data_IF_550655000904
#
_entry.id   IF_550655000904
#
_cell.length_a   1.000
_cell.length_b   1.000
_cell.length_c   1.000
_cell.angle_alpha   90.00
_cell.angle_beta   90.00
_cell.angle_gamma   90.00
#
_symmetry.space_group_name_H-M   'P 1'
#
loop_
_entity.id
_entity.type
_entity.pdbx_description
1 polymer ?
#
# COMPACT_ATOMS: atom_id res chain seq x y z
N UNK A 1 3.31 -9.02 18.11
CA UNK A 1 4.12 -7.38 17.69
C UNK A 1 2.39 -7.04 17.39
N UNK A 2 2.70 -5.62 17.32
CA UNK A 2 1.18 -4.95 17.24
C UNK A 2 1.35 -3.56 16.82
N UNK A 3 0.45 -3.15 15.42
CA UNK A 3 1.00 -1.73 15.58
C UNK A 3 0.78 -0.57 16.27
N UNK A 4 1.35 0.44 15.96
CA UNK A 4 1.37 1.44 17.39
C UNK A 4 -0.16 2.47 17.34
N UNK A 5 -0.27 2.59 16.02
CA UNK A 5 -1.65 3.08 15.33
C UNK A 5 -2.42 2.26 14.59
N UNK A 6 -3.76 1.95 14.90
CA UNK A 6 -4.59 1.72 14.02
C UNK A 6 -5.62 2.65 13.41
N UNK A 7 -5.97 3.01 12.19
CA UNK A 7 -6.56 3.77 11.73
C UNK A 7 -7.77 3.09 11.19
N UNK A 8 -9.13 3.75 11.66
CA UNK A 8 -10.23 3.04 10.84
C UNK A 8 -11.13 4.14 10.18
N UNK A 9 -11.12 4.48 8.25
CA UNK A 9 -12.23 5.28 7.98
C UNK A 9 -13.53 4.97 8.54
N UNK A 10 -14.49 5.67 8.34
CA UNK A 10 -15.67 5.89 8.71
C UNK A 10 -16.83 5.18 8.08
N UNK A 11 -17.22 5.81 6.59
CA UNK A 11 -18.58 6.02 5.57
C UNK A 11 -18.29 4.00 5.18
N UNK A 12 -19.04 3.48 4.97
CA UNK A 12 -18.65 1.62 4.42
C UNK A 12 -17.10 1.05 5.29
N UNK A 13 -16.69 1.59 6.44
CA UNK A 13 -15.87 0.51 6.97
C UNK A 13 -16.29 0.62 8.38
N UNK A 14 -16.06 1.57 9.12
CA UNK A 14 -16.60 1.79 10.58
C UNK A 14 -18.26 1.45 10.66
N UNK A 15 -18.95 2.15 9.86
CA UNK A 15 -20.28 1.64 9.76
C UNK A 15 -21.13 1.78 8.56
N UNK A 16 -22.04 1.58 8.38
CA UNK A 16 -22.76 1.74 7.00
C UNK A 16 -23.60 2.20 6.95
N UNK A 17 -23.98 3.39 5.67
CA UNK A 17 -24.24 4.44 5.22
C UNK A 17 -23.63 5.71 4.98
N UNK A 18 -24.38 6.90 4.88
CA UNK A 18 -23.69 7.99 4.53
C UNK A 18 -23.58 8.91 5.25
N UNK A 19 -23.09 9.77 6.44
CA UNK A 19 -23.68 10.68 7.26
C UNK A 19 -23.36 12.31 6.12
N UNK A 20 -24.05 12.35 5.07
CA UNK A 20 -24.27 13.34 4.78
C UNK A 20 -24.98 15.05 4.85
N UNK A 21 -24.26 15.75 5.16
CA UNK A 21 -24.60 17.00 5.86
C UNK A 21 -26.11 17.42 4.96
N UNK A 22 -26.74 17.65 3.87
CA UNK A 22 -26.98 17.91 2.55
C UNK A 22 -28.60 16.77 3.04
N UNK A 23 -28.72 16.07 3.39
CA UNK A 23 -29.59 14.40 3.36
C UNK A 23 -30.08 14.87 4.95
N UNK A 24 -29.48 14.47 5.75
CA UNK A 24 -29.60 14.67 7.41
C UNK A 24 -30.54 16.11 7.75
N UNK A 25 -31.46 16.15 8.53
CA UNK A 25 -31.72 17.61 9.16
C UNK A 25 -32.48 18.15 8.26
N UNK A 26 -33.12 17.35 6.94
CA UNK A 26 -33.82 18.28 6.11
C UNK A 26 -35.52 18.23 5.79
N UNK A 27 -35.69 17.36 7.19
CA UNK A 27 -37.27 17.35 7.14
C UNK A 27 -37.69 18.35 8.28
N UNK A 28 -39.29 18.94 8.49
CA UNK A 28 -39.86 19.35 9.05
C UNK A 28 -39.47 19.29 10.90
N UNK A 29 -39.37 20.51 11.34
CA UNK A 29 -38.94 20.70 12.76
C UNK A 29 -37.37 20.22 12.90
N UNK A 30 -36.46 19.93 11.95
CA UNK A 30 -34.94 20.47 12.07
C UNK A 30 -34.36 20.78 12.84
N UNK A 31 -33.46 20.48 13.80
CA UNK A 31 -32.36 21.22 14.73
C UNK A 31 -31.42 21.79 14.26
N UNK A 32 -30.98 22.97 14.69
CA UNK A 32 -29.47 23.25 14.25
C UNK A 32 -28.91 23.97 15.99
N UNK A 33 -27.80 22.99 15.92
CA UNK A 33 -26.83 22.33 14.79
C UNK A 33 -26.86 21.43 14.12
N UNK A 34 -26.84 20.87 12.86
CA UNK A 34 -27.61 19.98 11.59
C UNK A 34 -26.97 18.62 12.77
N UNK A 35 -26.10 18.21 13.40
CA UNK A 35 -25.64 17.09 13.90
C UNK A 35 -26.53 16.76 15.05
N UNK A 36 -27.43 17.84 15.42
CA UNK A 36 -28.46 17.39 16.45
C UNK A 36 -29.75 16.62 16.57
N UNK A 37 -29.68 16.63 14.64
CA UNK A 37 -30.90 15.81 13.84
C UNK A 37 -30.62 14.38 14.07
N UNK A 38 -28.73 14.17 14.34
CA UNK A 38 -28.50 12.69 14.43
C UNK A 38 -29.25 11.84 16.20
N UNK A 39 -30.10 11.07 16.01
CA UNK A 39 -30.63 10.09 17.14
C UNK A 39 -30.21 8.66 17.22
N UNK A 40 -30.19 8.01 18.51
CA UNK A 40 -29.87 6.68 18.21
C UNK A 40 -31.66 5.59 18.14
N UNK A 41 -31.50 5.08 17.38
CA UNK A 41 -32.88 4.22 17.11
C UNK A 41 -32.47 3.06 17.93
N UNK A 42 -31.20 2.28 18.05
CA UNK A 42 -30.77 1.01 18.75
C UNK A 42 -29.50 0.76 19.35
N UNK A 43 -28.95 -0.14 19.77
CA UNK A 43 -27.60 -0.44 20.51
C UNK A 43 -26.43 0.12 18.70
N UNK A 44 -26.90 -0.64 17.79
CA UNK A 44 -26.32 -0.46 16.50
C UNK A 44 -26.52 0.46 15.54
N UNK A 45 -27.89 1.31 15.46
CA UNK A 45 -27.89 2.08 14.89
C UNK A 45 -28.29 3.70 15.38
N UNK A 46 -28.15 4.96 14.31
CA UNK A 46 -28.52 6.12 14.57
C UNK A 46 -29.36 6.13 13.04
N UNK A 47 -30.32 7.32 13.31
CA UNK A 47 -31.05 7.77 12.31
C UNK A 47 -31.42 9.15 12.23
N UNK A 48 -31.71 9.63 11.34
CA UNK A 48 -32.61 11.10 11.29
C UNK A 48 -34.06 11.59 12.35
N UNK A 49 -33.83 12.04 12.54
CA UNK A 49 -34.65 12.43 13.54
C UNK A 49 -35.97 13.17 12.31
N UNK A 50 -35.71 14.07 11.93
CA UNK A 50 -36.88 14.23 10.55
C UNK A 50 -36.63 13.64 9.34
N UNK A 51 -36.63 12.64 9.56
CA UNK A 51 -36.84 11.68 8.23
C UNK A 51 -35.98 10.17 8.93
N UNK A 52 -36.84 9.38 9.51
CA UNK A 52 -36.49 7.94 10.04
C UNK A 52 -35.87 7.14 9.16
N UNK A 53 -36.13 7.41 7.94
CA UNK A 53 -35.84 6.41 6.26
C UNK A 53 -34.21 6.28 6.23
N UNK A 54 -33.23 8.03 6.62
CA UNK A 54 -31.75 7.98 6.66
C UNK A 54 -31.65 7.31 8.13
N UNK A 55 -30.42 6.69 8.00
CA UNK A 55 -29.80 5.69 9.25
C UNK A 55 -28.87 5.37 8.45
N UNK A 56 -27.64 4.95 9.84
CA UNK A 56 -26.31 4.67 9.53
C UNK A 56 -26.33 3.49 10.63
N UNK A 57 -25.55 2.63 10.80
CA UNK A 57 -24.93 1.87 11.50
C UNK A 57 -23.67 0.70 11.67
N UNK A 58 -22.82 0.77 12.87
CA UNK A 58 -22.03 0.29 13.13
C UNK A 58 -22.12 -1.29 12.68
N UNK A 59 -21.28 -1.46 11.96
CA UNK A 59 -20.98 -3.03 11.70
C UNK A 59 -20.29 -3.89 13.08
N UNK A 60 -21.07 -4.95 13.12
CA UNK A 60 -20.83 -6.02 14.13
C UNK A 60 -19.25 -6.39 14.44
N UNK A 61 -18.74 -6.24 13.91
CA UNK A 61 -17.37 -7.12 14.28
C UNK A 61 -16.39 -5.38 15.07
N UNK A 62 -16.97 -4.24 14.71
CA UNK A 62 -16.17 -3.40 15.29
C UNK A 62 -16.41 -3.19 17.08
N UNK A 63 -17.07 -3.76 17.90
CA UNK A 63 -16.89 -3.99 19.39
C UNK A 63 -15.69 -4.56 19.73
N UNK A 64 -15.75 -5.91 18.85
CA UNK A 64 -14.43 -6.69 18.70
C UNK A 64 -13.17 -6.27 18.48
N UNK A 65 -13.22 -5.66 17.57
CA UNK A 65 -11.95 -4.64 16.99
C UNK A 65 -11.29 -3.83 17.49
N UNK A 66 -12.49 -3.02 17.94
CA UNK A 66 -11.66 -1.75 19.08
C UNK A 66 -11.33 -1.66 20.46
N UNK A 67 -11.92 -3.34 21.17
CA UNK A 67 -11.49 -4.18 22.38
C UNK A 67 -10.08 -4.59 21.98
N UNK A 68 -9.75 -5.10 20.41
CA UNK A 68 -8.56 -5.51 20.21
C UNK A 68 -7.22 -4.70 20.48
N UNK A 69 -8.00 -3.44 19.50
CA UNK A 69 -6.91 -2.24 19.13
C UNK A 69 -6.48 -1.57 20.76
N UNK A 70 -7.09 -1.54 21.72
CA UNK A 70 -6.88 -0.70 23.19
C UNK A 70 -6.20 -1.93 24.00
N UNK A 71 -6.85 -3.30 23.80
CA UNK A 71 -5.96 -4.42 24.94
C UNK A 71 -4.58 -4.10 24.44
N UNK A 72 -4.21 -4.39 23.04
CA UNK A 72 -2.67 -3.98 22.92
C UNK A 72 -2.08 -2.93 22.48
N UNK A 73 -2.49 -1.34 23.38
CA UNK A 73 -2.14 -0.78 23.66
C UNK A 73 -2.21 0.29 22.27
N UNK A 74 -2.57 -0.18 21.35
CA UNK A 74 -2.66 0.50 20.52
C UNK A 74 -3.32 2.13 20.37
N UNK A 75 -2.95 3.23 20.06
CA UNK A 75 -4.00 4.51 19.67
C UNK A 75 -4.49 4.23 18.25
N UNK A 76 -6.20 4.23 18.71
CA UNK A 76 -7.33 4.68 17.55
C UNK A 76 -7.42 5.96 17.04
N UNK A 77 -7.28 5.71 15.39
CA UNK A 77 -7.45 6.96 14.89
C UNK A 77 -8.58 6.89 14.22
N UNK A 78 -9.41 7.72 14.05
CA UNK A 78 -10.76 8.17 13.03
C UNK A 78 -10.01 9.04 11.81
N UNK A 79 -9.92 8.44 10.48
CA UNK A 79 -9.57 9.06 9.43
C UNK A 79 -10.39 9.52 8.61
N UNK A 80 -11.24 10.02 8.29
CA UNK A 80 -12.10 10.13 7.03
C UNK A 80 -12.17 11.44 6.28
N UNK A 81 -12.79 11.37 5.59
CA UNK A 81 -13.29 12.51 4.00
C UNK A 81 -14.08 12.66 4.02
N UNK A 82 -15.20 12.57 4.85
CA UNK A 82 -16.30 12.91 5.49
C UNK A 82 -16.74 14.64 5.78
N UNK A 83 -17.43 15.26 4.93
CA UNK A 83 -17.41 16.78 5.31
C UNK A 83 -18.24 17.47 6.33
N UNK A 84 -18.38 17.08 6.95
CA UNK A 84 -18.93 16.94 8.57
C UNK A 84 -18.03 16.16 9.99
N UNK A 85 -17.19 16.70 10.13
CA UNK A 85 -16.61 15.91 11.41
C UNK A 85 -18.06 16.08 12.84
N UNK A 86 -18.53 17.30 13.00
CA UNK A 86 -19.45 17.35 14.23
C UNK A 86 -20.70 15.94 13.70
N UNK A 87 -21.12 15.90 12.72
CA UNK A 87 -22.06 14.65 12.34
C UNK A 87 -20.89 13.34 12.74
N UNK A 88 -20.07 13.11 12.21
CA UNK A 88 -19.43 12.08 12.60
C UNK A 88 -19.22 11.49 13.98
N UNK A 89 -18.93 12.54 14.94
CA UNK A 89 -18.84 12.87 16.53
C UNK A 89 -19.85 12.62 17.03
N UNK A 90 -20.83 12.67 16.33
CA UNK A 90 -22.00 12.62 17.15
C UNK A 90 -22.61 10.99 16.81
N UNK A 91 -22.52 10.55 15.76
CA UNK A 91 -22.56 9.00 15.40
C UNK A 91 -21.78 8.28 16.24
N UNK A 92 -20.61 8.58 16.38
CA UNK A 92 -19.68 7.99 17.18
C UNK A 92 -20.00 8.14 18.76
N UNK A 93 -20.75 9.54 18.97
CA UNK A 93 -21.08 9.18 20.57
C UNK A 93 -21.96 8.63 21.06
N UNK A 94 -23.00 8.18 19.88
CA UNK A 94 -24.17 7.10 20.45
C UNK A 94 -23.72 5.88 20.55
N UNK A 95 -23.12 5.75 19.59
CA UNK A 95 -22.47 4.01 20.05
C UNK A 95 -21.53 3.94 20.76
N UNK A 96 -21.88 2.86 21.82
CA UNK A 96 -20.99 2.46 22.71
C UNK A 96 -20.25 1.44 22.29
N UNK A 97 -19.19 0.56 23.24
CA UNK A 97 -18.28 -0.72 22.96
C UNK A 97 -17.60 -0.82 24.43
N UNK A 98 -16.74 -1.58 24.15
CA UNK A 98 -16.30 -1.97 25.90
C UNK A 98 -14.56 -1.66 25.22
N UNK A 99 -14.48 -0.76 26.58
CA UNK A 99 -12.55 -0.01 26.66
C UNK A 99 -11.81 -1.50 27.13
N UNK A 100 -10.56 -1.76 27.29
CA UNK A 100 -9.60 -2.31 27.50
C UNK A 100 -9.83 -3.69 28.59
N UNK A 101 -10.68 -2.63 29.64
CA UNK A 101 -11.23 -3.50 31.06
C UNK A 101 -12.57 -3.73 31.03
N UNK A 102 -13.55 -4.01 30.16
CA UNK A 102 -14.62 -4.25 29.69
C UNK A 102 -15.19 -3.63 29.85
N UNK A 103 -15.65 -1.92 30.10
CA UNK A 103 -16.42 -1.31 30.44
C UNK A 103 -16.56 -0.25 29.45
N UNK A 104 -18.14 -0.41 29.30
CA UNK A 104 -18.82 0.44 28.31
C UNK A 104 -18.74 1.84 28.08
N UNK A 105 -18.06 2.52 26.80
CA UNK A 105 -17.54 3.50 26.86
C UNK A 105 -18.16 4.22 25.29
N UNK A 106 -18.23 5.49 25.34
CA UNK A 106 -18.92 5.92 23.81
C UNK A 106 -17.68 5.79 22.92
N UNK A 107 -18.03 4.96 21.95
CA UNK A 107 -16.63 5.27 20.89
C UNK A 107 -15.57 6.26 20.80
N UNK A 108 -16.61 7.86 20.74
CA UNK A 108 -15.68 8.70 20.21
C UNK A 108 -14.81 8.93 21.77
N UNK A 109 -15.15 8.61 22.87
CA UNK A 109 -14.51 8.59 24.43
C UNK A 109 -12.63 7.47 24.08
N UNK A 110 -12.95 6.60 22.88
CA UNK A 110 -11.78 5.84 23.05
C UNK A 110 -11.31 6.29 21.62
N UNK A 111 -11.60 7.17 20.86
CA UNK A 111 -10.45 8.00 19.65
C UNK A 111 -9.49 8.91 20.31
N UNK A 112 -8.43 8.40 19.67
CA UNK A 112 -6.99 9.21 19.89
C UNK A 112 -6.57 10.39 19.15
N UNK A 113 -6.65 10.39 17.97
CA UNK A 113 -6.42 10.69 16.56
C UNK A 113 -7.85 10.69 15.80
N UNK A 114 -8.61 12.60 15.77
CA UNK A 114 -9.97 12.13 14.99
C UNK A 114 -9.36 13.76 14.11
N UNK A 115 -9.73 12.81 12.73
CA UNK A 115 -8.91 13.05 11.65
C UNK A 115 -10.01 13.50 10.60
N UNK A 116 -11.05 13.87 10.65
CA UNK A 116 -12.24 14.52 9.82
C UNK A 116 -12.39 16.09 10.08
N UNK A 117 -12.14 16.46 8.21
CA UNK A 117 -11.74 17.68 8.20
C UNK A 117 -13.59 18.13 7.07
N UNK A 118 -13.85 18.98 7.50
CA UNK A 118 -14.49 19.37 6.66
C UNK A 118 -14.69 19.89 5.63
N UNK A 119 -13.85 19.19 4.30
CA UNK A 119 -13.42 19.43 3.07
C UNK A 119 -13.07 18.16 2.58
N UNK A 120 -13.82 18.48 1.39
CA UNK A 120 -13.28 16.98 -0.10
C UNK A 120 -12.18 16.90 -0.31
N UNK A 121 -11.30 18.06 -0.04
CA UNK A 121 -10.33 18.64 -0.51
C UNK A 121 -8.61 18.01 -0.67
N UNK A 122 -8.77 16.66 0.90
CA UNK A 122 -7.89 15.98 1.50
C UNK A 122 -7.62 14.83 1.41
N UNK A 123 -6.47 14.40 0.70
CA UNK A 123 -6.33 13.45 0.51
C UNK A 123 -5.64 12.67 2.12
N UNK A 124 -6.25 11.61 2.17
CA UNK A 124 -5.96 10.67 3.40
C UNK A 124 -3.97 10.87 3.65
N UNK A 125 -3.56 10.79 2.74
CA UNK A 125 -1.90 11.39 3.12
C UNK A 125 -1.40 12.33 4.01
N UNK A 126 -2.51 13.73 4.46
CA UNK A 126 -2.47 14.67 5.03
C UNK A 126 -3.04 14.25 6.27
N UNK A 127 -3.63 13.21 6.17
CA UNK A 127 -4.13 12.99 7.81
C UNK A 127 -3.32 12.29 8.57
N UNK A 128 -2.62 11.59 7.74
CA UNK A 128 -1.88 10.99 8.39
C UNK A 128 -0.22 11.72 8.27
N UNK A 129 0.05 12.89 7.41
CA UNK A 129 1.06 13.50 8.26
C UNK A 129 0.78 14.14 9.23
N UNK A 130 -0.45 14.64 9.90
CA UNK A 130 -0.84 15.39 10.85
C UNK A 130 -1.05 14.44 11.84
N UNK A 131 -1.34 13.02 11.80
CA UNK A 131 -0.85 12.23 12.34
C UNK A 131 -0.02 11.74 13.21
N UNK A 132 1.39 12.25 12.13
CA UNK A 132 2.77 11.67 12.15
C UNK A 132 3.63 12.76 13.16
N UNK A 133 2.99 14.69 12.43
CA UNK A 133 3.15 15.11 13.03
C UNK A 133 2.99 15.68 14.98
N UNK A 134 1.75 15.11 15.34
CA UNK A 134 1.18 15.02 16.45
C UNK A 134 2.09 13.69 17.37
N UNK A 135 1.96 12.57 16.77
CA UNK A 135 2.38 11.62 17.52
C UNK A 135 3.77 11.07 17.87
N UNK A 136 4.34 11.37 16.54
CA UNK A 136 6.08 10.84 16.20
C UNK A 136 6.07 9.77 16.12
N UNK A 137 4.67 9.25 15.66
CA UNK A 137 4.81 7.78 15.46
C UNK A 137 5.69 7.55 13.49
N UNK A 138 5.96 6.08 13.54
CA UNK A 138 6.98 6.19 12.12
C UNK A 138 5.82 5.63 11.45
N UNK A 139 5.03 6.15 10.15
CA UNK A 139 4.59 5.83 9.05
C UNK A 139 4.33 3.34 9.01
N UNK A 140 5.63 3.64 9.15
CA UNK A 140 5.46 1.91 9.52
C UNK A 140 4.77 1.02 10.33
N UNK A 141 5.06 2.17 11.34
CA UNK A 141 3.73 1.38 12.90
C UNK A 141 2.52 1.60 12.79
N UNK A 142 2.39 2.10 11.06
CA UNK A 142 0.61 2.37 11.51
C UNK A 142 -0.07 1.60 10.28
N UNK A 143 -1.43 0.99 10.40
CA UNK A 143 -2.31 0.71 9.54
C UNK A 143 -3.54 1.30 9.33
N UNK A 144 -4.11 1.43 7.81
CA UNK A 144 -5.47 2.09 7.70
C UNK A 144 -6.20 1.33 7.46
N UNK A 145 -7.52 1.02 7.95
CA UNK A 145 -8.70 0.36 7.17
C UNK A 145 -9.48 1.08 6.68
N UNK A 146 -10.03 0.98 5.13
CA UNK A 146 -11.02 1.66 4.37
C UNK A 146 -11.73 0.95 3.14
N UNK A 147 -12.65 0.87 2.82
CA UNK A 147 -13.18 0.71 1.62
C UNK A 147 -12.91 0.99 0.26
N UNK A 148 -12.46 2.31 0.25
CA UNK A 148 -12.21 2.68 -0.99
C UNK A 148 -10.28 2.69 -1.06
N UNK A 149 -10.84 1.51 -2.15
CA UNK A 149 -8.79 0.92 -2.70
C UNK A 149 -8.47 2.35 -3.05
N UNK A 150 -8.49 3.86 -3.31
CA UNK A 150 -7.69 4.30 -3.94
C UNK A 150 -6.87 5.00 -2.93
N UNK A 151 -7.42 5.05 -1.65
CA UNK A 151 -6.97 5.51 -0.69
C UNK A 151 -5.79 4.99 -0.32
N UNK A 152 -5.07 3.61 -1.32
CA UNK A 152 -3.93 2.81 -0.84
C UNK A 152 -2.91 3.66 -1.10
N UNK A 153 -3.06 4.61 -1.49
CA UNK A 153 -1.70 6.23 -1.55
C UNK A 153 -1.61 6.13 -0.54
N UNK A 154 -1.89 6.14 1.06
CA UNK A 154 -0.68 6.23 2.03
C UNK A 154 -0.19 5.26 1.98
N UNK A 155 -0.43 3.82 1.86
CA UNK A 155 0.44 2.88 1.77
C UNK A 155 1.93 3.12 0.56
N UNK A 156 1.43 3.73 -0.38
CA UNK A 156 2.42 3.74 -1.48
C UNK A 156 3.63 5.25 -1.10
N UNK A 157 2.99 5.96 -1.34
CA UNK A 157 3.18 7.61 -0.55
C UNK A 157 4.01 7.57 1.22
N UNK A 158 3.17 6.91 1.98
CA UNK A 158 4.01 7.29 3.14
C UNK A 158 4.25 5.96 3.62
N UNK A 159 3.53 4.80 4.02
CA UNK A 159 3.98 3.46 4.05
C UNK A 159 3.04 3.30 5.35
N UNK A 160 2.17 3.68 5.74
CA UNK A 160 0.97 3.29 6.33
C UNK A 160 0.66 2.06 5.74
N UNK A 161 0.17 0.44 6.89
CA UNK A 161 0.28 -0.72 5.86
C UNK A 161 -1.52 -0.11 5.70
N UNK A 162 -1.79 -0.59 4.45
CA UNK A 162 -3.11 -0.52 3.92
C UNK A 162 -4.18 -1.98 4.07
N UNK A 163 -5.15 -2.03 3.98
CA UNK A 163 -5.83 -2.87 4.14
C UNK A 163 -7.59 -2.35 3.78
N UNK A 164 -7.84 -2.93 2.54
CA UNK A 164 -9.62 -2.95 1.90
C UNK A 164 -10.51 -3.66 2.59
N UNK A 165 -11.46 -2.70 3.27
CA UNK A 165 -12.78 -3.48 3.73
C UNK A 165 -13.38 -3.77 2.29
N UNK A 166 -13.21 -4.80 1.76
CA UNK A 166 -14.20 -4.80 0.51
C UNK A 166 -15.71 -5.20 0.65
N UNK A 167 -16.33 -5.30 -0.44
CA UNK A 167 -17.69 -5.99 -0.42
C UNK A 167 -18.84 -5.25 0.36
N UNK A 168 -18.98 -4.46 0.60
CA UNK A 168 -19.95 -3.31 1.50
C UNK A 168 -20.12 -3.91 2.81
N UNK A 169 -19.13 -5.21 3.31
CA UNK A 169 -19.97 -5.67 4.99
C UNK A 169 -18.91 -4.68 5.77
N UNK A 170 -18.14 -3.45 5.61
CA UNK A 170 -17.76 -3.01 6.67
C UNK A 170 -16.17 -4.11 7.00
N UNK A 171 -15.87 -3.36 8.09
CA UNK A 171 -14.44 -4.13 8.71
C UNK A 171 -14.59 -5.11 9.53
N UNK A 172 -14.73 -6.08 8.77
CA UNK A 172 -14.93 -7.79 9.72
C UNK A 172 -13.54 -7.86 10.44
N UNK A 173 -14.06 -9.06 11.29
CA UNK A 173 -12.89 -9.65 12.20
C UNK A 173 -11.62 -9.85 10.91
N UNK A 174 -12.13 -10.70 10.42
CA UNK A 174 -11.24 -11.53 9.37
C UNK A 174 -10.51 -10.31 8.28
N UNK A 175 -10.78 -9.51 8.26
CA UNK A 175 -10.50 -8.40 7.17
C UNK A 175 -9.21 -7.64 8.34
N UNK A 176 -9.82 -7.48 9.76
CA UNK A 176 -9.32 -6.87 10.72
C UNK A 176 -7.49 -7.47 10.43
N UNK A 177 -7.79 -8.57 11.02
CA UNK A 177 -6.46 -10.09 11.38
C UNK A 177 -5.71 -9.74 9.99
N UNK A 178 -6.22 -10.10 8.63
CA UNK A 178 -5.96 -9.97 6.76
C UNK A 178 -4.49 -8.72 7.09
N UNK A 179 -4.93 -7.74 7.32
CA UNK A 179 -4.44 -6.28 7.49
C UNK A 179 -3.46 -6.50 8.57
N UNK A 180 -3.49 -6.81 9.86
CA UNK A 180 -2.71 -6.80 11.02
C UNK A 180 -1.12 -7.81 10.20
N UNK A 181 -1.75 -9.19 9.76
CA UNK A 181 -0.80 -10.08 9.51
C UNK A 181 -0.11 -9.38 7.55
N UNK A 182 -1.07 -8.80 6.98
CA UNK A 182 -0.18 -7.94 6.43
C UNK A 182 1.26 -6.67 6.73
N UNK A 183 0.90 -6.06 7.74
CA UNK A 183 1.81 -5.50 8.81
C UNK A 183 2.84 -5.85 9.38
N UNK A 184 2.41 -7.42 9.99
CA UNK A 184 3.66 -8.52 10.58
C UNK A 184 5.10 -8.76 9.75
N UNK A 185 4.34 -9.13 8.49
CA UNK A 185 4.98 -9.72 7.41
C UNK A 185 5.74 -8.27 6.64
N UNK A 186 5.13 -7.10 6.52
CA UNK A 186 5.85 -6.03 6.42
C UNK A 186 7.23 -5.41 7.40
N UNK A 187 7.04 -6.09 8.76
CA UNK A 187 8.05 -5.41 9.87
C UNK A 187 9.04 -6.95 9.72
N UNK A 188 8.58 -8.06 8.93
CA UNK A 188 9.55 -9.01 9.13
C UNK A 188 10.65 -9.51 8.11
N UNK A 189 10.49 -8.10 7.18
CA UNK A 189 11.34 -7.67 5.96
C UNK A 189 12.33 -6.51 6.23
N UNK A 190 11.97 -5.78 7.58
CA UNK A 190 12.92 -4.43 8.00
C UNK A 190 14.41 -5.19 8.30
N UNK A 191 15.07 -4.75 7.35
CA UNK A 191 16.04 -4.31 7.50
C UNK A 191 17.20 -3.10 7.77
N UNK A 192 17.78 -2.48 8.60
CA UNK A 192 17.84 -1.29 8.87
C UNK A 192 18.77 -0.57 8.08
N UNK A 193 18.77 0.38 8.40
CA UNK A 193 19.63 1.72 7.23
C UNK A 193 20.42 2.16 7.72
N UNK A 194 21.51 1.79 7.14
CA UNK A 194 23.04 2.13 7.40
C UNK A 194 23.87 3.05 6.68
N UNK A 195 23.20 3.97 6.02
CA UNK A 195 23.74 4.93 4.87
C UNK A 195 23.79 3.79 3.30
N UNK A 196 25.19 4.31 2.95
CA UNK A 196 25.15 3.74 1.91
C UNK A 196 26.51 2.67 1.45
N UNK A 197 27.01 2.53 2.99
CA UNK A 197 28.30 2.10 2.39
C UNK A 197 27.88 0.84 2.61
N UNK A 198 28.48 -0.73 1.10
CA UNK A 198 28.28 -1.68 1.37
C UNK A 198 28.88 -2.54 2.62
N UNK A 199 29.87 -2.26 2.71
CA UNK A 199 30.78 -2.95 4.06
C UNK A 199 29.44 -2.84 5.23
N UNK A 200 28.60 -2.14 4.91
CA UNK A 200 27.73 -1.86 6.53
C UNK A 200 26.51 -3.23 5.98
N UNK A 201 26.50 -3.82 5.52
CA UNK A 201 25.80 -4.78 4.94
C UNK A 201 26.06 -6.27 4.47
N UNK A 202 26.87 -6.77 5.48
CA UNK A 202 27.74 -8.02 5.24
C UNK A 202 26.96 -9.04 4.80
N UNK A 203 25.15 -8.87 4.78
CA UNK A 203 24.69 -10.18 3.96
C UNK A 203 24.33 -9.42 2.77
N UNK A 204 24.77 -8.28 2.40
CA UNK A 204 23.65 -7.55 0.97
C UNK A 204 24.11 -8.02 0.07
N UNK A 205 22.77 -8.34 -0.92
CA UNK A 205 22.62 -9.29 -2.05
C UNK A 205 22.32 -8.15 -3.21
N UNK A 206 23.18 -8.51 -4.25
CA UNK A 206 23.28 -8.02 -5.57
C UNK A 206 21.91 -8.75 -6.52
N UNK A 207 20.86 -7.70 -6.31
CA UNK A 207 19.30 -8.10 -6.98
C UNK A 207 19.32 -7.67 -8.16
N UNK A 208 20.25 -6.68 -8.71
CA UNK A 208 19.93 -6.50 -10.26
C UNK A 208 20.45 -5.04 -10.72
N UNK A 209 19.59 -4.29 -11.22
CA UNK A 209 20.26 -2.73 -11.96
C UNK A 209 18.73 -2.13 -12.79
N UNK A 210 18.78 -0.79 -12.04
CA UNK A 210 17.78 -0.19 -12.32
C UNK A 210 18.33 1.25 -13.26
N UNK A 211 17.67 1.56 -14.58
CA UNK A 211 17.93 2.78 -14.70
C UNK A 211 16.91 4.07 -13.93
N UNK A 212 17.31 4.93 -13.44
CA UNK A 212 16.43 5.88 -12.94
C UNK A 212 17.00 7.24 -12.61
N UNK A 213 15.54 8.04 -12.86
CA UNK A 213 16.02 9.83 -12.65
C UNK A 213 16.98 10.18 -11.52
N UNK A 214 17.83 11.32 -11.27
CA UNK A 214 18.13 11.04 -10.41
C UNK A 214 17.42 11.92 -9.01
N UNK A 215 16.21 12.19 -8.64
CA UNK A 215 15.77 12.34 -7.76
C UNK A 215 14.73 11.41 -7.38
N UNK A 216 14.69 10.20 -7.77
CA UNK A 216 14.48 8.85 -7.15
C UNK A 216 15.05 8.28 -6.62
N UNK A 217 16.44 8.07 -7.46
CA UNK A 217 17.61 8.17 -6.44
C UNK A 217 18.19 8.84 -5.12
N UNK A 218 17.73 10.00 -5.46
CA UNK A 218 18.07 10.91 -4.07
C UNK A 218 17.18 10.51 -2.76
N UNK A 219 15.71 9.94 -3.39
CA UNK A 219 14.93 10.03 -1.88
C UNK A 219 15.72 7.88 -1.61
N UNK A 220 15.82 7.73 -3.07
CA UNK A 220 16.13 5.64 -2.08
C UNK A 220 17.70 6.09 -1.22
N UNK A 221 18.55 6.72 -1.64
CA UNK A 221 19.60 6.42 -1.02
C UNK A 221 19.32 7.63 0.29
N UNK A 222 18.72 8.03 0.57
CA UNK A 222 17.91 8.20 1.88
C UNK A 222 17.52 7.13 2.36
N UNK A 223 17.55 6.21 2.02
CA UNK A 223 16.67 5.21 2.44
C UNK A 223 15.39 5.47 2.92
N UNK A 224 14.83 6.00 1.43
CA UNK A 224 13.35 6.17 1.39
C UNK A 224 12.76 5.64 0.43
N UNK A 225 11.71 5.75 -0.14
CA UNK A 225 11.38 5.23 -1.46
C UNK A 225 11.04 6.15 -2.58
N UNK A 226 10.31 5.87 -4.30
CA UNK A 226 10.28 6.50 -4.90
C UNK A 226 8.92 7.09 -4.53
N UNK A 227 8.75 8.31 -4.60
CA UNK A 227 7.20 9.43 -4.44
C UNK A 227 6.85 9.66 -5.66
N UNK A 228 7.66 9.60 -6.36
CA UNK A 228 7.19 10.43 -7.68
C UNK A 228 5.64 9.59 -8.48
N UNK A 229 4.82 10.24 -9.23
CA UNK A 229 3.90 9.82 -10.04
C UNK A 229 3.66 9.89 -11.24
N UNK A 230 4.67 10.63 -11.68
CA UNK A 230 4.83 11.55 -13.01
C UNK A 230 5.07 10.34 -13.89
N UNK A 231 6.28 9.94 -13.90
CA UNK A 231 7.38 8.90 -14.60
C UNK A 231 6.21 7.67 -14.76
N UNK A 232 5.78 7.21 -15.44
CA UNK A 232 4.55 6.76 -16.42
C UNK A 232 5.35 4.57 -15.75
N UNK A 233 5.24 4.28 -14.69
CA UNK A 233 5.53 3.44 -14.28
C UNK A 233 4.90 1.45 -15.03
N UNK A 234 5.00 1.06 -15.30
CA UNK A 234 3.65 -0.26 -15.92
C UNK A 234 2.94 -0.81 -14.66
N UNK A 235 3.63 -0.98 -13.45
CA UNK A 235 3.14 -1.72 -12.65
C UNK A 235 2.91 -0.95 -11.39
N UNK A 236 3.04 0.53 -11.04
CA UNK A 236 3.06 1.47 -10.23
C UNK A 236 4.43 1.86 -9.39
N UNK A 237 4.09 2.41 -8.02
CA UNK A 237 4.97 3.62 -7.38
C UNK A 237 6.05 2.68 -7.66
N UNK A 238 6.28 1.87 -7.98
CA UNK A 238 7.53 0.62 -7.86
C UNK A 238 8.98 1.31 -8.62
N UNK A 239 10.23 0.69 -8.23
CA UNK A 239 11.58 0.53 -8.36
C UNK A 239 11.06 -0.66 -9.27
N UNK A 240 11.74 -0.26 -10.41
CA UNK A 240 11.85 -1.51 -11.29
C UNK A 240 13.29 -2.09 -11.76
N UNK A 241 13.69 -3.29 -11.63
CA UNK A 241 15.23 -3.86 -11.30
C UNK A 241 15.18 -4.65 -12.56
N UNK A 242 16.04 -4.46 -13.46
CA UNK A 242 16.05 -5.97 -14.37
C UNK A 242 17.67 -6.67 -14.13
N UNK A 243 17.59 -7.84 -14.66
CA UNK A 243 18.41 -8.68 -14.41
C UNK A 243 19.80 -8.33 -15.22
N UNK A 244 19.61 -7.51 -16.33
CA UNK A 244 20.57 -7.12 -17.29
C UNK A 244 20.73 -6.31 -17.14
N UNK A 245 22.11 -5.37 -17.11
CA UNK A 245 22.35 -4.00 -17.19
C UNK A 245 22.54 -3.17 -18.02
N UNK A 246 22.15 -3.67 -19.69
CA UNK A 246 22.02 -3.52 -20.65
C UNK A 246 20.35 -3.26 -20.72
N UNK A 247 19.47 -3.77 -20.08
CA UNK A 247 18.09 -3.65 -20.12
C UNK A 247 17.83 -1.84 -19.41
N UNK A 248 18.37 -1.91 -18.23
CA UNK A 248 18.69 -0.86 -16.97
C UNK A 248 19.06 0.41 -17.96
N UNK A 249 19.92 0.24 -18.76
CA UNK A 249 21.08 1.53 -19.50
C UNK A 249 19.64 1.88 -20.56
N UNK A 250 19.11 0.82 -21.09
CA UNK A 250 17.84 1.16 -22.18
C UNK A 250 16.77 2.00 -21.08
N UNK A 251 16.34 1.77 -20.12
CA UNK A 251 15.70 2.71 -19.64
C UNK A 251 15.90 3.73 -19.18
N UNK A 252 17.34 3.85 -18.30
CA UNK A 252 18.24 5.16 -18.35
C UNK A 252 17.99 6.25 -19.57
N UNK A 253 18.07 5.97 -20.90
CA UNK A 253 17.81 6.82 -22.14
C UNK A 253 16.20 6.42 -22.38
N UNK A 254 15.43 6.05 -22.75
CA UNK A 254 13.84 6.11 -22.59
C UNK A 254 14.01 6.63 -21.51
N UNK A 255 13.76 7.04 -20.33
CA UNK A 255 13.31 7.99 -19.81
C UNK A 255 14.09 9.43 -20.05
N UNK A 256 15.40 9.74 -20.47
CA UNK A 256 15.34 10.75 -20.97
C UNK A 256 14.99 11.61 -22.23
N UNK A 257 14.44 10.24 -22.91
CA UNK A 257 13.72 10.59 -24.41
C UNK A 257 12.13 11.47 -24.19
N UNK A 258 11.67 10.62 -22.95
CA UNK A 258 10.11 10.79 -22.62
C UNK A 258 10.01 12.21 -22.04
N UNK A 259 11.45 12.67 -21.05
CA UNK A 259 11.31 13.69 -20.31
C UNK A 259 12.52 14.29 -20.01
N UNK A 260 12.73 15.16 -21.25
CA UNK A 260 13.74 16.03 -21.98
C UNK A 260 14.51 16.60 -20.51
N UNK A 261 15.92 16.89 -20.42
CA UNK A 261 16.14 17.04 -18.93
C UNK A 261 16.28 16.34 -18.21
N UNK A 262 15.91 15.68 -17.70
CA UNK A 262 15.75 14.57 -16.61
C UNK A 262 17.34 13.83 -16.93
N UNK A 263 18.11 14.10 -15.51
CA UNK A 263 19.45 13.49 -15.29
C UNK A 263 19.36 12.15 -14.79
N UNK A 264 20.26 11.15 -15.72
CA UNK A 264 19.03 9.87 -15.40
C UNK A 264 20.37 8.85 -14.94
N UNK A 265 21.00 7.99 -14.48
CA UNK A 265 21.68 6.87 -13.89
C UNK A 265 21.68 5.32 -13.97
N UNK A 266 22.57 4.71 -14.21
CA UNK A 266 22.06 3.06 -13.79
C UNK A 266 22.04 2.96 -12.13
N UNK A 267 21.49 2.15 -11.70
CA UNK A 267 22.29 1.84 -10.09
C UNK A 267 21.86 0.76 -10.18
N UNK A 268 23.34 0.01 -9.48
CA UNK A 268 22.92 -1.56 -9.30
C UNK A 268 22.16 -1.56 -7.63
N UNK A 269 21.11 -2.50 -7.51
CA UNK A 269 19.95 -2.62 -5.90
C UNK A 269 20.33 -3.91 -5.70
N UNK A 270 21.01 -3.49 -4.43
CA UNK A 270 20.95 -4.66 -3.40
C UNK A 270 19.93 -4.72 -2.42
N UNK A 271 19.91 -5.90 -1.80
CA UNK A 271 18.15 -6.06 -0.71
C UNK A 271 20.31 -6.21 0.35
N UNK A 272 19.35 -5.09 1.63
CA UNK A 272 20.43 -5.05 2.53
C UNK A 272 20.56 -6.05 3.63
N UNK A 273 19.73 -7.02 3.65
CA UNK A 273 20.03 -8.72 3.66
C UNK A 273 19.12 -9.32 2.65
N UNK A 274 19.91 -10.19 2.55
CA UNK A 274 20.03 -11.47 1.36
C UNK A 274 19.22 -12.52 2.34
N UNK A 275 19.30 -12.59 3.27
CA UNK A 275 18.66 -13.86 3.65
C UNK A 275 16.99 -13.63 4.00
N UNK A 276 16.86 -12.35 4.12
CA UNK A 276 15.66 -11.77 4.42
C UNK A 276 14.70 -11.86 2.90
N UNK A 277 15.62 -11.29 1.68
CA UNK A 277 15.36 -11.60 0.03
C UNK A 277 15.50 -12.78 0.21
N UNK A 278 16.05 -14.07 0.36
CA UNK A 278 15.27 -15.34 0.12
C UNK A 278 13.86 -15.60 0.66
N UNK A 279 13.46 -15.45 1.65
CA UNK A 279 12.34 -16.18 2.25
C UNK A 279 11.19 -14.87 2.42
N UNK A 280 11.62 -13.64 1.50
CA UNK A 280 10.27 -12.59 1.53
C UNK A 280 9.32 -13.05 0.26
N UNK A 281 8.48 -13.04 0.10
CA UNK A 281 7.28 -13.40 -0.90
C UNK A 281 7.94 -13.19 -2.16
N UNK A 282 8.09 -13.74 -3.19
CA UNK A 282 8.46 -13.48 -4.89
C UNK A 282 7.63 -14.62 -5.77
N UNK A 283 7.06 -13.15 -6.80
CA UNK A 283 6.48 -14.58 -7.50
C UNK A 283 6.72 -13.94 -8.67
N UNK A 284 6.31 -15.08 -9.97
CA UNK A 284 6.89 -14.76 -11.46
C UNK A 284 5.35 -14.10 -12.15
N UNK A 285 4.95 -12.87 -12.29
CA UNK A 285 3.45 -12.54 -13.21
C UNK A 285 3.62 -12.85 -14.86
N UNK A 286 2.32 -13.47 -14.86
CA UNK A 286 2.59 -13.80 -16.55
C UNK A 286 2.04 -12.69 -17.36
N UNK A 287 2.97 -11.93 -18.12
CA UNK A 287 3.14 -11.00 -18.91
C UNK A 287 1.67 -10.73 -19.64
N UNK A 288 0.92 -12.00 -20.32
CA UNK A 288 -0.13 -12.01 -20.71
C UNK A 288 -1.22 -11.52 -20.61
N UNK A 289 -1.71 -11.15 -19.12
CA UNK A 289 -3.04 -11.22 -18.21
C UNK A 289 -2.40 -9.70 -18.14
N UNK A 290 -4.38 -8.89 -18.69
CA UNK A 290 -4.08 -7.84 -18.42
C UNK A 290 -4.84 -7.39 -17.01
N UNK A 291 -5.16 -8.29 -16.67
CA UNK A 291 -6.30 -7.83 -15.44
C UNK A 291 -5.39 -8.00 -13.90
N UNK A 292 -3.84 -8.63 -13.96
CA UNK A 292 -3.07 -7.77 -13.29
C UNK A 292 -2.05 -6.67 -13.25
N UNK A 293 -2.78 -6.02 -13.94
CA UNK A 293 -1.68 -4.93 -15.12
C UNK A 293 -3.09 -3.09 -14.61
N UNK A 294 -2.12 -2.57 -13.89
CA UNK A 294 -2.58 -1.19 -13.25
C UNK A 294 -3.57 -0.66 -14.47
N UNK A 295 -4.95 -0.18 -13.78
CA UNK A 295 -5.47 0.25 -14.77
C UNK A 295 -5.20 2.10 -14.38
N UNK A 296 -4.96 3.38 -14.83
CA UNK A 296 -4.58 4.24 -14.56
C UNK A 296 -5.26 5.32 -15.79
N UNK A 297 -6.94 5.21 -15.88
CA UNK A 297 -7.39 6.02 -16.53
C UNK A 297 -8.11 6.89 -15.09
N UNK A 298 -8.17 6.74 -14.17
CA UNK A 298 -8.36 7.43 -12.84
C UNK A 298 -7.94 6.57 -11.80
N UNK A 299 -7.54 7.77 -10.77
CA UNK A 299 -7.21 7.04 -9.06
C UNK A 299 -7.96 5.89 -8.67
N UNK A 300 -9.03 6.02 -8.91
CA UNK A 300 -9.94 4.91 -8.34
C UNK A 300 -10.00 3.75 -9.06
N UNK A 301 -9.38 3.56 -10.60
CA UNK A 301 -9.43 2.48 -11.12
C UNK A 301 -7.76 2.14 -10.74
N UNK A 302 -7.20 3.24 -10.65
CA UNK A 302 -5.50 2.53 -10.16
C UNK A 302 -5.99 1.38 -8.65
N UNK A 303 -6.60 2.22 -7.70
CA UNK A 303 -6.32 2.08 -6.70
C UNK A 303 -7.26 0.45 -6.85
N UNK A 304 -8.57 0.56 -7.54
CA UNK A 304 -8.82 -1.27 -7.71
C UNK A 304 -8.49 -2.00 -8.25
N UNK A 305 -7.57 -1.95 -9.87
CA UNK A 305 -6.98 -2.69 -10.13
C UNK A 305 -5.53 -2.94 -9.32
N UNK A 306 -4.78 -2.57 -8.63
CA UNK A 306 -4.04 -3.03 -7.56
C UNK A 306 -4.74 -4.24 -6.35
N UNK A 307 -5.71 -3.48 -6.22
CA UNK A 307 -6.50 -4.67 -5.57
C UNK A 307 -6.66 -6.20 -5.63
N UNK A 308 -6.78 -5.99 -7.37
CA UNK A 308 -7.67 -7.33 -8.00
C UNK A 308 -6.27 -7.57 -8.09
N UNK A 309 -5.43 -7.18 -8.59
CA UNK A 309 -4.06 -7.83 -8.69
C UNK A 309 -3.59 -8.03 -7.26
N UNK A 310 -3.45 -8.05 -6.04
CA UNK A 310 -3.02 -8.28 -4.74
C UNK A 310 -4.23 -10.03 -4.68
N UNK A 311 -5.25 -9.65 -4.87
CA UNK A 311 -5.98 -11.20 -4.83
C UNK A 311 -5.78 -12.00 -5.64
N UNK A 312 -5.40 -11.76 -6.83
CA UNK A 312 -5.30 -13.03 -7.87
C UNK A 312 -3.73 -13.14 -7.27
N UNK A 313 -2.96 -12.53 -6.86
CA UNK A 313 -1.69 -12.97 -6.40
C UNK A 313 -1.40 -14.11 -5.52
N UNK A 314 -2.64 -13.29 -4.55
CA UNK A 314 -3.36 -14.44 -3.26
C UNK A 314 -3.73 -15.53 -3.60
N UNK A 315 -4.25 -15.89 -4.95
CA UNK A 315 -4.90 -17.32 -4.91
C UNK A 315 -3.57 -17.86 -5.66
N UNK A 316 -2.29 -17.66 -6.16
CA UNK A 316 -1.33 -18.28 -6.25
C UNK A 316 -0.15 -18.48 -5.18
N UNK A 317 -1.03 -18.58 -4.06
CA UNK A 317 -0.17 -18.85 -2.56
C UNK A 317 0.73 -17.50 -2.25
N UNK A 318 0.46 -16.62 -2.81
CA UNK A 318 2.00 -15.52 -2.41
C UNK A 318 0.96 -14.44 -1.87
N UNK A 319 1.25 -13.49 -1.04
CA UNK A 319 0.74 -12.83 0.19
C UNK A 319 1.58 -11.56 0.15
N UNK A 320 0.87 -10.25 0.22
CA UNK A 320 1.84 -9.24 0.91
C UNK A 320 2.76 -8.89 1.63
N UNK A 321 3.65 -7.86 1.66
CA UNK A 321 4.33 -7.95 0.91
C UNK A 321 5.18 -8.53 0.27
N UNK A 322 5.13 -8.49 -1.17
CA UNK A 322 5.92 -9.48 -2.23
C UNK A 322 6.80 -8.43 -3.26
N UNK A 323 7.64 -8.82 -4.27
CA UNK A 323 8.13 -8.92 -5.15
C UNK A 323 7.43 -9.45 -6.74
N UNK A 324 7.13 -8.79 -7.69
CA UNK A 324 6.74 -9.40 -8.85
C UNK A 324 7.95 -9.47 -10.00
N UNK A 325 8.42 -10.75 -10.43
CA UNK A 325 9.20 -10.73 -11.79
C UNK A 325 8.12 -11.05 -13.05
N UNK A 326 8.44 -10.11 -14.22
CA UNK A 326 7.93 -10.22 -15.41
C UNK A 326 8.69 -10.71 -16.36
N UNK A 327 8.26 -11.55 -17.38
CA UNK A 327 8.74 -11.55 -18.70
C UNK A 327 8.39 -10.81 -19.67
N UNK A 328 9.31 -9.63 -19.95
CA UNK A 328 8.42 -8.83 -21.17
C UNK A 328 9.02 -9.21 -22.88
N UNK A 329 8.12 -8.77 -23.72
CA UNK A 329 8.38 -8.91 -25.05
C UNK A 329 9.84 -8.09 -25.66
N UNK A 330 9.84 -8.24 -26.73
CA UNK A 330 11.27 -7.85 -27.05
C UNK A 330 11.19 -6.23 -27.48
N UNK A 331 12.25 -5.09 -26.65
CA UNK A 331 11.84 -4.07 -26.76
C UNK A 331 12.41 -3.54 -28.15
N UNK A 332 11.04 -2.78 -28.15
CA UNK A 332 11.77 -1.60 -29.86
C UNK A 332 12.56 -0.75 -29.82
N UNK A 333 13.90 -0.96 -30.46
CA UNK A 333 14.64 0.15 -30.87
C UNK A 333 15.74 -0.61 -30.00
N UNK A 334 16.08 -0.95 -28.90
CA UNK A 334 17.27 -2.07 -28.21
C UNK A 334 18.00 -2.49 -29.02
N UNK A 335 19.47 -2.68 -28.38
CA UNK A 335 19.79 -3.91 -29.14
C UNK A 335 19.91 -4.97 -28.23
N UNK A 336 18.97 -5.23 -27.39
CA UNK A 336 18.20 -6.06 -26.73
C UNK A 336 17.38 -7.41 -27.52
N UNK A 337 18.50 -8.21 -27.72
CA UNK A 337 17.81 -9.57 -28.59
C UNK A 337 16.68 -10.50 -27.85
N UNK A 338 15.63 -10.06 -28.07
CA UNK A 338 14.41 -11.30 -27.44
C UNK A 338 14.13 -10.55 -26.69
N UNK A 339 12.95 -11.46 -25.66
CA UNK A 339 12.56 -11.16 -24.56
C UNK A 339 13.25 -10.83 -23.07
N UNK A 340 12.97 -9.78 -22.64
CA UNK A 340 13.81 -9.30 -20.75
C UNK A 340 12.98 -9.53 -19.73
N UNK A 341 14.07 -9.50 -18.68
CA UNK A 341 13.13 -9.89 -17.27
C UNK A 341 13.25 -8.55 -16.57
N UNK A 342 12.33 -8.34 -16.02
CA UNK A 342 12.20 -6.98 -14.53
C UNK A 342 11.64 -7.96 -13.29
N UNK A 343 11.72 -7.29 -12.52
CA UNK A 343 11.46 -7.38 -11.07
C UNK A 343 10.69 -5.96 -10.79
N UNK A 344 9.62 -6.07 -10.01
CA UNK A 344 9.05 -4.90 -9.79
C UNK A 344 8.81 -4.82 -8.14
N UNK A 345 9.51 -3.93 -7.41
CA UNK A 345 9.62 -3.52 -5.99
C UNK A 345 9.15 -2.50 -5.31
N UNK A 346 7.64 -2.86 -4.85
CA UNK A 346 6.87 -1.79 -4.22
C UNK A 346 7.72 -1.46 -3.09
N UNK A 347 6.86 0.27 -2.97
CA UNK A 347 7.50 0.94 -1.84
C UNK A 347 7.55 0.84 -0.15
N UNK A 348 6.98 -0.26 0.34
CA UNK A 348 7.27 -1.07 1.43
C UNK A 348 8.19 -2.06 1.42
N UNK A 349 8.75 -2.73 0.24
CA UNK A 349 10.03 -2.99 0.53
C UNK A 349 10.87 -2.54 0.01
N UNK A 350 11.32 -1.56 -0.58
CA UNK A 350 12.08 -0.08 -0.90
C UNK A 350 12.76 -0.07 0.32
N UNK A 351 11.90 0.67 1.49
CA UNK A 351 12.56 1.41 2.81
C UNK A 351 13.34 0.04 3.90
N UNK A 352 12.17 -0.64 3.37
CA UNK A 352 12.35 -1.97 4.11
C UNK A 352 13.21 -2.73 4.43
N UNK A 353 13.65 -2.80 2.76
CA UNK A 353 15.10 -3.93 2.31
C UNK A 353 16.03 -3.03 1.29
N UNK A 354 15.76 -2.33 0.50
CA UNK A 354 16.66 -1.98 -0.28
C UNK A 354 17.95 -1.20 -0.20
N UNK A 355 18.87 -0.90 -1.01
CA UNK A 355 20.47 -0.40 -1.20
C UNK A 355 20.26 -0.28 -2.64
N UNK A 356 20.94 1.01 -2.94
CA UNK A 356 21.39 1.47 -4.71
C UNK A 356 22.57 2.09 -4.21
N UNK A 357 23.39 1.63 -5.67
CA UNK A 357 24.49 2.50 -5.76
C UNK A 357 24.56 3.05 -7.39
N UNK A 358 24.91 4.23 -8.04
CA UNK A 358 25.30 4.77 -9.18
C UNK A 358 26.41 3.93 -9.30
N UNK A 359 26.48 3.44 -10.84
CA UNK A 359 27.11 2.92 -11.84
C UNK A 359 27.86 3.75 -12.43
N UNK A 360 29.30 4.29 -12.52
CA UNK A 360 30.11 4.47 -13.65
C UNK A 360 29.86 3.68 -14.98
N UNK A 361 30.73 3.85 -16.12
CA UNK A 361 30.54 3.65 -17.43
C UNK A 361 31.34 2.12 -17.46
N UNK A 362 32.35 2.53 -16.27
CA UNK A 362 33.65 0.97 -16.45
C UNK A 362 32.93 0.04 -15.61
N UNK A 363 31.81 0.37 -14.21
CA UNK A 363 31.21 -1.09 -13.93
C UNK A 363 30.15 -1.63 -14.58
N UNK A 364 29.43 -0.62 -15.58
CA UNK A 364 28.46 -0.77 -16.62
C UNK A 364 28.91 -2.12 -17.23
N UNK A 365 29.94 -1.83 -17.97
CA UNK A 365 30.99 -2.50 -18.77
C UNK A 365 31.47 -3.84 -18.37
N UNK A 366 31.26 -3.84 -16.77
CA UNK A 366 32.11 -5.31 -16.11
C UNK A 366 30.36 -6.02 -15.47
N UNK A 367 30.04 -5.25 -15.29
CA UNK A 367 28.51 -5.68 -14.91
C UNK A 367 27.73 -7.10 -15.61
N UNK A 368 27.44 -8.13 -14.91
CA UNK A 368 27.42 -9.41 -15.20
C UNK A 368 25.67 -9.58 -14.89
N UNK A 369 25.15 -10.45 -16.02
CA UNK A 369 23.62 -10.58 -15.90
C UNK A 369 23.49 -11.72 -15.04
N UNK A 370 22.37 -10.96 -14.11
CA UNK A 370 21.86 -11.90 -12.22
C UNK A 370 21.23 -13.08 -12.83
N UNK A 371 20.54 -13.13 -14.06
CA UNK A 371 19.86 -14.28 -14.75
C UNK A 371 18.69 -14.47 -13.55
N UNK A 372 17.33 -14.29 -13.73
CA UNK A 372 16.49 -14.19 -12.63
C UNK A 372 16.33 -15.98 -12.54
N UNK A 373 15.91 -16.26 -14.02
CA UNK A 373 15.56 -17.75 -14.16
C UNK A 373 16.17 -18.69 -13.49
N UNK A 374 17.93 -18.33 -13.73
CA UNK A 374 18.48 -19.27 -12.98
C UNK A 374 18.64 -19.17 -11.19
N UNK A 375 17.69 -18.20 -10.82
CA UNK A 375 17.55 -17.77 -9.06
C UNK A 375 16.10 -18.26 -8.82
N UNK A 376 15.58 -19.00 -9.55
CA UNK A 376 13.73 -19.28 -8.98
C UNK A 376 14.16 -19.85 -7.53
N UNK A 377 14.94 -20.84 -7.34
CA UNK A 377 14.90 -22.31 -6.67
C UNK A 377 15.38 -21.46 -5.27
N UNK A 378 17.06 -20.57 -5.71
CA UNK A 378 17.32 -20.28 -4.82
C UNK A 378 16.60 -18.76 -3.89
N UNK A 379 15.93 -17.96 -4.55
CA UNK A 379 15.16 -17.16 -4.35
C UNK A 379 13.78 -17.59 -3.94
N UNK A 380 13.48 -18.82 -4.19
CA UNK A 380 12.33 -19.13 -3.46
C UNK A 380 11.04 -18.33 -4.60
N UNK A 381 11.40 -18.34 -5.76
CA UNK A 381 10.32 -17.55 -6.49
C UNK A 381 8.96 -18.41 -6.87
N UNK A 382 7.67 -18.17 -6.88
CA UNK A 382 6.63 -18.83 -6.85
C UNK A 382 6.11 -18.96 -8.45
N UNK A 383 5.88 -19.53 -9.18
CA UNK A 383 5.80 -19.52 -10.91
C UNK A 383 4.52 -20.59 -10.77
N UNK A 384 3.25 -19.60 -11.23
CA UNK A 384 1.93 -20.09 -11.28
C UNK A 384 2.28 -20.60 -12.91
N UNK A 385 1.22 -22.14 -13.00
CA UNK A 385 1.22 -22.28 -14.33
C UNK A 385 0.88 -21.67 -15.38
N UNK A 386 0.06 -20.56 -15.06
CA UNK A 386 0.14 -20.01 -16.29
C UNK A 386 1.51 -19.44 -17.18
N UNK A 387 2.44 -18.89 -15.76
CA UNK A 387 3.53 -18.20 -16.24
C UNK A 387 4.13 -19.31 -17.22
N UNK A 388 4.25 -20.77 -16.61
CA UNK A 388 5.24 -21.74 -17.33
C UNK A 388 4.42 -21.87 -18.84
N UNK A 389 3.06 -21.51 -18.44
CA UNK A 389 2.76 -21.96 -19.94
C UNK A 389 2.98 -20.59 -20.99
N UNK A 390 3.16 -19.27 -20.09
CA UNK A 390 3.84 -18.16 -20.77
C UNK A 390 5.18 -18.15 -22.31
N UNK A 391 5.82 -19.12 -20.85
CA UNK A 391 7.45 -18.88 -21.08
C UNK A 391 7.47 -20.39 -22.23
N UNK A 392 6.94 -21.61 -22.20
CA UNK A 392 6.28 -22.50 -23.23
C UNK A 392 6.10 -22.15 -24.93
N UNK A 393 5.14 -21.05 -24.77
CA UNK A 393 4.83 -20.75 -25.73
C UNK A 393 5.72 -19.71 -26.67
N UNK A 394 6.48 -19.18 -25.91
CA UNK A 394 8.24 -18.23 -26.31
C UNK A 394 9.16 -19.29 -26.77
N UNK A 395 8.90 -20.71 -26.51
CA UNK A 395 10.01 -21.60 -26.36
C UNK A 395 10.71 -21.33 -25.57
N UNK A 396 10.20 -20.73 -24.35
CA UNK A 396 11.76 -20.58 -23.21
C UNK A 396 11.14 -21.67 -22.19
N UNK A 397 12.27 -22.27 -21.05
CA UNK A 397 11.83 -23.04 -19.92
C UNK A 397 12.43 -22.70 -18.97
N UNK A 398 11.02 -22.61 -17.88
CA UNK A 398 11.04 -21.87 -16.68
C UNK A 398 11.20 -22.88 -15.81
N UNK A 399 12.38 -23.49 -15.00
CA UNK A 399 12.80 -24.84 -14.70
C UNK A 399 11.67 -24.80 -13.33
#
# INVERSE_FOLDING_TARGET
MYPKIVALDTDWTLFWGWLKVNEWGRGPNAYVPQQDNIEKRNYWEVEDRTNRSIACGMYADIPKIIKDILKNGAKLAIVSRNTSRDMCDRALWHWTVQDQHGKDKRLIKLVTFDEVYNTHAEDKTEHFRAIKGYSKVDYSDMILYDDEAFNNTVEMMLGVTFQVSRDQKGLTWDNYQEGLDIWRRTKAIYSPYHGLGLGHYPKGKLIGYSGMDMRSIQELEAGGRRSDRKEAARWGFAVYVADDPRVAIYFKKWIKQFFPGSQTVVCAIYARDGEIWDRMNKIWAPNSRGDIQQNRSSEFKLGWSEEDRNRQVAQWGVKKPYVLFSRHPEMAGSNIRGRFTELVIYPQVQENLLLMFRMSDNELNTARNINYAGRIREWNITIPQQTRDDFRNFGENIG
#
